data_IF_721983979138
#
_entry.id   IF_721983979138
#
_cell.length_a   1.000
_cell.length_b   1.000
_cell.length_c   1.000
_cell.angle_alpha   90.00
_cell.angle_beta   90.00
_cell.angle_gamma   90.00
#
_symmetry.space_group_name_H-M   'P 1'
#
loop_
_entity.id
_entity.type
_entity.pdbx_description
1 polymer ?
#
# COMPACT_ATOMS: atom_id res chain seq x y z
N UNK A 1 15.05 -1.85 13.11
CA UNK A 1 15.79 -2.49 12.49
C UNK A 1 15.29 -2.49 10.85
N UNK A 2 14.28 -2.52 9.95
CA UNK A 2 13.63 -2.31 9.24
C UNK A 2 14.33 -1.36 8.03
N UNK A 3 13.85 0.07 8.85
CA UNK A 3 14.54 1.46 8.15
C UNK A 3 16.02 1.30 7.79
N UNK A 4 17.06 0.50 8.48
CA UNK A 4 18.59 0.16 8.57
C UNK A 4 18.90 -0.53 7.63
N UNK A 5 18.24 -1.50 6.70
CA UNK A 5 18.85 -2.83 6.24
C UNK A 5 18.01 -2.59 4.95
N UNK A 6 17.01 -1.82 4.48
CA UNK A 6 16.17 -2.49 3.40
C UNK A 6 16.41 -1.44 2.17
N UNK A 7 16.78 -0.78 1.63
CA UNK A 7 17.53 0.19 0.60
C UNK A 7 16.07 1.25 0.12
N UNK A 8 14.59 0.47 -0.08
CA UNK A 8 13.65 1.32 -0.35
C UNK A 8 13.23 2.62 1.19
N UNK A 9 13.83 2.14 2.08
CA UNK A 9 13.60 2.87 3.48
C UNK A 9 15.06 3.77 4.07
N UNK A 10 16.08 4.05 3.12
CA UNK A 10 17.05 4.55 3.09
C UNK A 10 17.04 6.16 2.71
N UNK A 11 17.39 7.22 3.15
CA UNK A 11 18.02 8.27 2.08
C UNK A 11 16.75 9.00 1.23
N UNK A 12 17.03 9.37 0.61
CA UNK A 12 16.20 9.94 -0.93
C UNK A 12 15.65 8.59 -1.46
N UNK A 13 15.61 7.82 -0.92
CA UNK A 13 14.46 6.36 -1.30
C UNK A 13 13.24 6.65 -0.71
N UNK A 14 13.64 6.61 0.81
CA UNK A 14 12.40 6.76 1.75
C UNK A 14 11.58 7.98 1.36
N UNK A 15 12.42 9.28 1.17
CA UNK A 15 11.19 10.20 0.85
C UNK A 15 11.08 10.42 -0.40
N UNK A 16 11.21 9.61 -1.63
CA UNK A 16 10.42 9.70 -2.96
C UNK A 16 9.12 8.73 -2.85
N UNK A 17 9.71 7.46 -1.82
CA UNK A 17 8.35 6.44 -1.36
C UNK A 17 7.53 6.94 -0.35
N UNK A 18 8.06 8.41 0.28
CA UNK A 18 6.91 8.36 1.38
C UNK A 18 6.00 9.44 0.24
N UNK A 19 6.14 9.95 -0.97
CA UNK A 19 5.43 10.68 -1.82
C UNK A 19 3.98 10.10 -2.24
N UNK A 20 4.30 8.85 -2.54
CA UNK A 20 3.33 8.09 -2.92
C UNK A 20 2.31 7.88 -1.54
N UNK A 21 2.81 7.88 -0.42
CA UNK A 21 1.98 7.57 0.99
C UNK A 21 1.15 9.14 0.99
N UNK A 22 1.65 10.03 0.38
CA UNK A 22 1.09 11.89 0.84
C UNK A 22 0.02 11.47 -0.01
N UNK A 23 0.51 11.51 -1.28
CA UNK A 23 -0.57 11.36 -2.28
C UNK A 23 -1.98 10.71 -2.58
N UNK A 24 -1.92 9.39 -1.39
CA UNK A 24 -3.10 8.62 -0.99
C UNK A 24 -3.35 9.00 0.13
N UNK A 25 -3.01 9.65 0.64
CA UNK A 25 -3.25 10.51 2.09
C UNK A 25 -4.67 11.64 1.71
N UNK A 26 -3.80 11.97 0.56
CA UNK A 26 -5.39 13.16 -0.13
C UNK A 26 -6.63 12.53 -0.69
N UNK A 27 -6.43 11.41 -0.76
CA UNK A 27 -7.68 10.49 -0.93
C UNK A 27 -8.49 10.39 0.05
N UNK A 28 -7.47 9.53 1.09
CA UNK A 28 -8.22 9.17 2.46
C UNK A 28 -8.89 10.19 2.94
N UNK A 29 -8.34 11.43 3.05
CA UNK A 29 -8.74 12.60 3.61
C UNK A 29 -10.16 12.71 3.15
N UNK A 30 -10.22 12.83 1.68
CA UNK A 30 -11.45 13.24 0.61
C UNK A 30 -12.55 11.81 1.45
N UNK A 31 -12.31 11.21 1.56
CA UNK A 31 -13.02 9.67 2.10
C UNK A 31 -13.50 9.66 3.99
N UNK A 32 -12.90 10.63 4.30
CA UNK A 32 -12.88 10.46 5.83
C UNK A 32 -12.65 9.46 6.68
N UNK A 33 -11.31 8.72 5.73
CA UNK A 33 -10.90 7.62 6.61
C UNK A 33 -9.07 7.09 6.36
N UNK A 34 -8.76 6.46 7.01
CA UNK A 34 -6.85 6.55 6.84
C UNK A 34 -6.75 5.55 6.04
N UNK A 35 -5.08 6.24 5.55
CA UNK A 35 -4.37 5.68 4.44
C UNK A 35 -4.02 3.65 4.95
N UNK A 36 -4.02 3.32 5.63
CA UNK A 36 -4.46 1.91 6.08
C UNK A 36 -5.39 1.53 5.63
N UNK A 37 -6.64 1.83 5.99
CA UNK A 37 -8.25 1.86 5.39
C UNK A 37 -8.00 1.53 3.91
N UNK A 38 -7.63 3.04 3.26
CA UNK A 38 -7.63 2.91 1.63
C UNK A 38 -6.83 1.69 0.92
N UNK A 39 -5.72 1.36 1.69
CA UNK A 39 -4.66 0.43 0.90
C UNK A 39 -5.28 -0.93 1.23
N UNK A 40 -6.15 -1.09 2.30
CA UNK A 40 -6.95 -2.68 2.12
C UNK A 40 -7.86 -3.02 1.84
N UNK A 41 -8.65 -1.75 1.63
CA UNK A 41 -10.01 -2.04 0.96
C UNK A 41 -9.75 -2.06 -0.49
N UNK A 42 -8.86 -0.97 -1.12
CA UNK A 42 -7.91 -1.04 -2.46
C UNK A 42 -7.63 -2.78 -2.73
N UNK A 43 -6.99 -3.62 -1.81
CA UNK A 43 -6.58 -5.09 -2.01
C UNK A 43 -8.08 -5.91 -2.17
N UNK A 44 -8.86 -5.21 -1.74
CA UNK A 44 -10.04 -6.41 -1.81
C UNK A 44 -10.81 -5.72 -2.66
N UNK A 45 -10.74 -4.62 -3.53
CA UNK A 45 -11.55 -4.30 -4.43
C UNK A 45 -10.75 -4.82 -5.78
N UNK A 46 -9.75 -5.07 -5.82
CA UNK A 46 -8.63 -6.26 -6.71
C UNK A 46 -9.38 -7.45 -6.95
N UNK A 47 -9.92 -7.74 -5.56
CA UNK A 47 -10.56 -9.50 -6.61
C UNK A 47 -11.90 -8.82 -7.05
N UNK A 48 -12.38 -8.27 -7.54
CA UNK A 48 -13.52 -8.03 -8.65
C UNK A 48 -12.52 -7.80 -9.69
N UNK A 49 -11.54 -7.70 -10.12
CA UNK A 49 -11.04 -7.58 -11.45
C UNK A 49 -11.14 -8.80 -11.98
N UNK A 50 -10.96 -8.51 -13.43
CA UNK A 50 -11.29 -10.52 -14.31
C UNK A 50 -9.59 -10.73 -14.20
N UNK A 51 -10.00 -12.49 -13.44
CA UNK A 51 -8.58 -13.28 -13.68
C UNK A 51 -8.29 -12.88 -11.42
N UNK A 52 -8.32 -12.04 -11.39
CA UNK A 52 -7.93 -12.31 -9.97
C UNK A 52 -8.94 -13.02 -9.39
N UNK A 53 -8.42 -13.96 -8.34
CA UNK A 53 -9.20 -14.50 -7.03
C UNK A 53 -9.85 -13.79 -6.00
N UNK A 54 -10.31 -14.39 -5.41
CA UNK A 54 -10.85 -13.85 -3.74
C UNK A 54 -9.54 -13.60 -3.20
N UNK A 55 -8.91 -12.41 -2.54
CA UNK A 55 -7.97 -11.74 -1.74
C UNK A 55 -8.74 -10.98 -0.39
N UNK A 56 -7.97 -12.36 0.68
CA UNK A 56 -8.12 -12.04 1.98
C UNK A 56 -7.28 -11.50 2.59
N UNK A 57 -7.59 -9.76 2.91
CA UNK A 57 -6.11 -9.30 3.69
C UNK A 57 -5.97 -9.94 4.92
N UNK A 58 -5.12 -10.41 5.60
CA UNK A 58 -4.07 -10.35 7.10
C UNK A 58 -3.81 -9.51 7.56
N UNK A 59 -4.28 -8.44 7.72
CA UNK A 59 -3.42 -7.28 8.48
C UNK A 59 -2.90 -7.58 10.21
N UNK A 60 -1.74 -8.07 10.29
CA UNK A 60 -1.45 -7.99 11.60
C UNK A 60 -1.46 -6.83 12.36
N UNK A 61 -1.65 -6.65 13.45
CA UNK A 61 -1.37 -5.70 14.46
C UNK A 61 -1.51 -6.38 15.95
N UNK A 62 -0.56 -5.83 16.96
CA UNK A 62 -0.62 -5.87 18.20
C UNK A 62 -1.54 -5.20 19.45
N UNK A 63 -2.33 -3.99 18.51
CA UNK A 63 -3.17 -3.04 19.13
C UNK A 63 -4.80 -3.27 19.06
N UNK A 64 -5.22 -3.59 19.87
CA UNK A 64 -7.31 -3.49 19.25
C UNK A 64 -7.53 -2.54 18.44
N UNK A 65 -7.57 -0.81 18.84
CA UNK A 65 -7.90 -0.30 17.90
C UNK A 65 -7.17 -0.05 16.54
N UNK A 66 -6.19 -0.39 15.84
CA UNK A 66 -5.33 -0.41 14.55
C UNK A 66 -6.31 -2.23 13.97
N UNK A 67 -6.57 -3.04 14.85
CA UNK A 67 -7.85 -4.06 14.66
C UNK A 67 -8.71 -3.60 13.58
N UNK A 68 -9.47 -3.01 14.42
CA UNK A 68 -10.96 -2.18 14.30
C UNK A 68 -10.43 -1.16 13.30
N UNK A 69 -9.74 -0.53 13.16
CA UNK A 69 -8.89 0.25 11.63
C UNK A 69 -9.24 -0.69 10.47
N UNK A 70 -8.53 -1.53 10.95
CA UNK A 70 -7.81 -2.60 9.52
C UNK A 70 -9.07 -3.19 9.51
N UNK A 71 -9.72 -3.56 10.16
CA UNK A 71 -11.23 -3.99 9.72
C UNK A 71 -12.60 -3.35 8.74
N UNK A 72 -12.28 -2.29 9.08
CA UNK A 72 -13.69 -1.43 8.80
C UNK A 72 -13.37 -1.10 7.41
N UNK A 73 -14.83 -1.82 6.60
CA UNK A 73 -15.16 -1.43 5.05
C UNK A 73 -15.32 -0.50 4.81
N UNK A 74 -14.25 0.11 3.92
CA UNK A 74 -14.63 1.44 2.64
C UNK A 74 -14.85 1.36 1.55
N UNK A 75 -16.13 1.83 0.98
CA UNK A 75 -16.19 1.86 -0.86
C UNK A 75 -15.70 2.51 -1.21
N UNK A 76 -15.09 2.01 -2.15
CA UNK A 76 -13.33 2.41 -3.30
C UNK A 76 -14.59 2.57 -4.69
N UNK A 77 -15.00 3.77 -4.98
CA UNK A 77 -15.80 4.39 -5.92
C UNK A 77 -14.71 3.65 -7.32
N UNK A 78 -15.53 3.29 -8.53
CA UNK A 78 -14.54 3.23 -10.04
C UNK A 78 -13.86 4.49 -10.17
N UNK A 79 -14.15 5.96 -9.85
CA UNK A 79 -12.92 7.00 -9.66
C UNK A 79 -11.85 7.03 -8.79
N UNK A 80 -12.19 6.07 -7.34
CA UNK A 80 -11.36 6.10 -6.52
C UNK A 80 -10.25 5.31 -7.39
N UNK A 81 -10.37 3.81 -7.89
CA UNK A 81 -9.54 2.89 -7.88
C UNK A 81 -8.88 3.37 -9.36
N UNK A 82 -9.86 4.00 -10.66
CA UNK A 82 -8.80 4.62 -11.57
C UNK A 82 -8.04 5.81 -10.91
N UNK A 83 -8.15 6.65 -10.32
CA UNK A 83 -7.18 7.65 -9.39
C UNK A 83 -6.20 6.83 -8.89
N UNK A 84 -6.02 5.90 -7.96
CA UNK A 84 -5.16 4.45 -7.61
C UNK A 84 -4.33 4.47 -8.82
N UNK A 85 -5.03 3.70 -9.85
CA UNK A 85 -4.63 3.08 -10.73
C UNK A 85 -3.22 4.31 -11.69
N UNK A 86 -3.77 5.27 -11.87
CA UNK A 86 -2.76 5.99 -12.43
C UNK A 86 -1.59 6.97 -11.30
N UNK A 87 -2.20 6.67 -10.44
CA UNK A 87 -0.93 7.21 -9.51
C UNK A 87 -0.13 6.47 -9.33
N UNK A 88 -0.05 4.87 -9.30
CA UNK A 88 0.84 3.55 -9.46
C UNK A 88 1.20 3.76 -10.52
N UNK A 89 0.77 4.04 -11.96
CA UNK A 89 1.39 3.86 -13.24
C UNK A 89 2.42 4.78 -13.33
N UNK A 90 2.26 6.19 -12.89
CA UNK A 90 3.10 7.28 -12.87
C UNK A 90 4.50 7.17 -11.59
N UNK A 91 4.17 6.04 -10.66
CA UNK A 91 4.97 5.68 -9.65
C UNK A 91 5.63 4.54 -9.47
N UNK A 92 7.26 5.05 -9.74
CA UNK A 92 8.47 4.05 -9.49
C UNK A 92 8.87 3.64 -8.19
N UNK A 93 8.52 3.05 -7.50
CA UNK A 93 9.30 2.84 -6.19
C UNK A 93 10.55 2.92 -6.43
N UNK A 94 11.58 3.50 -5.02
CA UNK A 94 12.91 4.11 -5.40
C UNK A 94 13.48 2.91 -4.06
N UNK A 95 15.18 2.27 -4.43
CA UNK A 95 15.37 1.27 -4.11
C UNK A 95 15.07 -0.26 -4.05
N UNK A 96 16.04 -1.01 -3.76
CA UNK A 96 15.65 -2.15 -3.85
C UNK A 96 14.22 -2.79 -2.78
N UNK A 97 13.64 -3.57 -2.66
CA UNK A 97 12.31 -4.18 -2.23
C UNK A 97 13.38 -5.12 -0.70
N UNK A 98 14.20 -5.77 -1.16
CA UNK A 98 15.06 -6.23 -0.05
C UNK A 98 16.61 -5.88 -0.06
N UNK A 99 17.21 -6.29 0.97
CA UNK A 99 19.14 -6.15 0.90
C UNK A 99 19.37 -6.70 -0.03
N UNK A 100 20.70 -6.84 -0.61
CA UNK A 100 21.04 -7.80 -2.17
C UNK A 100 21.33 -8.93 -1.66
N UNK A 101 21.57 -9.37 -0.46
CA UNK A 101 21.90 -10.70 0.31
C UNK A 101 20.62 -11.39 0.03
N UNK A 102 19.12 -10.98 0.23
CA UNK A 102 18.06 -11.38 0.27
C UNK A 102 17.12 -11.46 -0.95
N UNK A 103 18.16 -10.38 -2.06
CA UNK A 103 17.36 -10.57 -3.08
C UNK A 103 17.25 -11.64 -4.20
N UNK A 104 18.48 -12.35 -4.16
CA UNK A 104 18.68 -14.09 -4.99
C UNK A 104 17.50 -14.58 -4.44
N UNK A 105 17.06 -14.65 -3.36
CA UNK A 105 15.78 -15.39 -3.14
C UNK A 105 14.29 -15.17 -3.98
N UNK A 106 14.09 -14.05 -4.23
CA UNK A 106 12.70 -13.58 -4.98
C UNK A 106 13.01 -13.50 -6.73
N UNK A 107 12.45 -14.54 -7.42
CA UNK A 107 12.23 -14.47 -8.94
C UNK A 107 11.83 -13.47 -9.06
N UNK A 108 12.79 -12.73 -10.46
CA UNK A 108 12.62 -11.76 -11.08
C UNK A 108 10.93 -11.32 -11.57
#
# INVERSE_FOLDING_TARGET
MRAKIHPRWQGDNFRKNAQLVDDIEALAKKKGCTVSQIAINWLLSLSRRPGMSTIVPIPGSTKPDRIRENATIIDLTDEDLRDIDRLLASFTPAGDRYPPQHMKYVSA
#
